data_IF_593041237726
#
_entry.id   IF_593041237726
#
_cell.length_a   1.000
_cell.length_b   1.000
_cell.length_c   1.000
_cell.angle_alpha   90.00
_cell.angle_beta   90.00
_cell.angle_gamma   90.00
#
_symmetry.space_group_name_H-M   'P 1'
#
loop_
_entity.id
_entity.type
_entity.pdbx_description
1 polymer ?
#
# COMPACT_ATOMS: atom_id res chain seq x y z
N UNK A 1 -21.78 -24.24 12.10
CA UNK A 1 -21.87 -22.48 12.14
C UNK A 1 -20.59 -21.64 12.23
N UNK A 2 -20.23 -20.76 10.99
CA UNK A 2 -19.97 -19.70 11.16
C UNK A 2 -18.08 -19.46 11.88
N UNK A 3 -17.20 -19.34 11.37
CA UNK A 3 -16.33 -19.03 11.91
C UNK A 3 -15.23 -17.89 10.71
N UNK A 4 -15.70 -16.74 10.85
CA UNK A 4 -15.34 -16.09 9.47
C UNK A 4 -14.21 -15.35 9.26
N UNK A 5 -13.21 -15.43 8.07
CA UNK A 5 -12.20 -15.42 7.60
C UNK A 5 -13.14 -14.54 5.83
N UNK A 6 -13.96 -13.68 5.67
CA UNK A 6 -14.52 -12.92 4.68
C UNK A 6 -12.87 -12.84 3.81
N UNK A 7 -12.88 -13.54 2.37
CA UNK A 7 -12.16 -12.58 1.31
C UNK A 7 -13.32 -12.64 0.07
N UNK A 8 -13.11 -11.27 0.42
CA UNK A 8 -14.44 -11.13 -0.94
C UNK A 8 -13.59 -11.05 -2.56
N UNK A 9 -13.39 -12.38 -3.35
CA UNK A 9 -13.22 -12.48 -4.82
C UNK A 9 -15.06 -11.52 -5.35
N UNK A 10 -14.53 -10.63 -5.87
CA UNK A 10 -15.39 -10.62 -7.11
C UNK A 10 -14.53 -10.62 -8.70
N UNK A 11 -15.19 -11.21 -9.25
CA UNK A 11 -14.92 -11.55 -10.91
C UNK A 11 -13.54 -11.72 -10.81
N UNK A 12 -12.93 -12.84 -10.18
CA UNK A 12 -11.57 -13.49 -10.04
C UNK A 12 -10.71 -12.76 -9.18
N UNK A 13 -10.41 -11.96 -8.32
CA UNK A 13 -9.59 -11.22 -7.50
C UNK A 13 -9.80 -10.97 -5.82
N UNK A 14 -8.64 -11.69 -5.32
CA UNK A 14 -9.17 -11.20 -3.60
C UNK A 14 -8.91 -9.95 -3.25
N UNK A 15 -9.33 -10.08 -2.40
CA UNK A 15 -8.87 -8.31 -1.20
C UNK A 15 -8.81 -8.45 0.45
N UNK A 16 -8.06 -7.72 0.48
CA UNK A 16 -7.38 -7.95 1.86
C UNK A 16 -8.27 -6.51 3.27
N UNK A 17 -8.85 -7.37 3.98
CA UNK A 17 -9.43 -6.18 5.36
C UNK A 17 -8.04 -6.75 6.13
N UNK A 18 -7.63 -5.84 6.87
CA UNK A 18 -6.82 -6.62 7.97
C UNK A 18 -5.22 -7.10 8.47
N UNK A 19 -4.47 -7.36 6.92
CA UNK A 19 -3.38 -7.85 7.14
C UNK A 19 -2.37 -7.31 8.20
N UNK A 20 -1.58 -8.13 8.71
CA UNK A 20 -0.15 -8.02 8.74
C UNK A 20 0.43 -8.89 8.20
N UNK A 21 0.24 -8.78 7.30
CA UNK A 21 1.57 -9.53 6.13
C UNK A 21 2.96 -8.86 5.93
N UNK A 22 4.06 -9.83 6.61
CA UNK A 22 5.44 -8.88 6.35
C UNK A 22 5.79 -8.57 4.93
N UNK A 23 4.53 -8.71 3.94
CA UNK A 23 5.22 -9.11 2.50
C UNK A 23 4.41 -7.69 2.04
N UNK A 24 5.11 -7.14 0.72
CA UNK A 24 4.84 -6.26 0.24
C UNK A 24 3.78 -6.30 -1.20
N UNK A 25 2.98 -5.66 -1.48
CA UNK A 25 2.27 -5.72 -2.65
C UNK A 25 2.25 -4.83 -3.70
N UNK A 26 2.10 -4.85 -4.84
CA UNK A 26 1.69 -3.66 -5.78
C UNK A 26 0.48 -3.04 -6.39
N UNK A 27 0.48 -2.38 -6.52
CA UNK A 27 -1.39 -1.33 -7.01
C UNK A 27 -0.67 -0.17 -8.00
N UNK A 28 -1.46 0.10 -8.66
CA UNK A 28 -1.54 1.11 -9.58
C UNK A 28 -2.22 2.38 -8.97
N UNK A 29 -1.71 3.73 -9.18
CA UNK A 29 -2.88 4.63 -9.06
C UNK A 29 -3.30 4.74 -10.23
N UNK A 30 -4.53 5.54 -10.14
CA UNK A 30 -5.51 6.32 -10.90
C UNK A 30 -5.09 6.65 -12.63
N UNK A 31 -3.05 7.19 -12.14
CA UNK A 31 -2.75 7.62 -13.53
C UNK A 31 -1.84 6.58 -14.20
N UNK A 32 -1.87 5.19 -13.58
CA UNK A 32 -0.87 4.18 -13.71
C UNK A 32 0.47 4.10 -13.15
N UNK A 33 0.30 4.84 -12.15
CA UNK A 33 1.85 5.50 -11.59
C UNK A 33 2.08 3.68 -10.66
N UNK A 34 3.03 3.50 -10.49
CA UNK A 34 3.47 2.26 -9.76
C UNK A 34 3.45 2.05 -7.98
N UNK A 35 2.57 1.57 -6.83
CA UNK A 35 2.33 1.64 -6.02
C UNK A 35 2.81 0.70 -4.77
N UNK A 36 3.56 0.38 -3.98
CA UNK A 36 3.91 -0.08 -3.28
C UNK A 36 2.74 -0.58 -2.37
N UNK A 37 1.85 -1.47 -1.70
CA UNK A 37 1.04 -1.44 -0.42
C UNK A 37 1.66 -2.57 0.32
N UNK A 38 1.91 -1.92 1.63
CA UNK A 38 2.32 -2.03 2.62
C UNK A 38 1.37 -2.23 4.04
N UNK A 39 0.91 -3.25 4.92
CA UNK A 39 0.04 -2.75 5.76
C UNK A 39 -1.67 -2.30 5.58
N UNK A 40 -1.75 -1.86 4.57
CA UNK A 40 -2.75 -1.62 3.88
C UNK A 40 -2.63 -0.49 3.68
N UNK A 41 -1.43 0.56 3.46
CA UNK A 41 -1.41 1.78 3.36
C UNK A 41 -0.50 2.03 1.69
N UNK A 42 -0.49 2.79 0.64
CA UNK A 42 0.13 2.93 -0.32
C UNK A 42 1.14 4.25 -0.21
N UNK A 43 1.79 3.74 -0.85
CA UNK A 43 3.52 4.36 -0.85
C UNK A 43 3.73 4.65 -2.48
N UNK A 44 4.41 5.40 -2.85
CA UNK A 44 5.00 6.01 -4.12
C UNK A 44 6.86 5.68 -4.12
N UNK A 45 7.26 5.31 -4.72
CA UNK A 45 8.66 5.43 -4.97
C UNK A 45 9.45 7.14 -4.75
N UNK A 46 9.87 7.46 -3.97
CA UNK A 46 10.84 8.31 -3.25
C UNK A 46 12.00 8.75 -4.08
N UNK A 47 12.93 7.64 -3.76
CA UNK A 47 14.29 7.43 -4.13
C UNK A 47 14.45 6.07 -3.70
N UNK A 48 15.96 6.00 -4.85
CA UNK A 48 16.59 4.18 -4.54
C UNK A 48 18.27 4.63 -4.34
N UNK A 49 18.83 4.29 -3.30
CA UNK A 49 20.21 4.22 -2.89
C UNK A 49 20.76 3.29 -2.02
N UNK A 50 22.02 2.93 -2.72
CA UNK A 50 22.91 1.62 -2.17
C UNK A 50 21.80 0.19 -1.98
N UNK A 51 20.77 0.26 -2.69
CA UNK A 51 20.26 -1.07 -2.75
C UNK A 51 18.95 -0.92 -2.10
N UNK A 52 18.78 0.07 -1.10
CA UNK A 52 17.53 0.31 -0.57
C UNK A 52 16.76 1.22 -1.47
N UNK A 53 15.16 0.91 -1.67
CA UNK A 53 14.10 1.46 -2.14
C UNK A 53 13.19 2.51 -1.24
N UNK A 54 13.07 3.59 -0.91
CA UNK A 54 12.52 4.31 -0.30
C UNK A 54 11.27 4.77 -0.47
N UNK A 55 10.03 4.29 -0.19
CA UNK A 55 8.69 4.51 -0.35
C UNK A 55 8.04 5.45 0.15
N UNK A 56 7.50 6.28 0.24
CA UNK A 56 7.02 7.16 1.03
C UNK A 56 4.88 7.33 1.03
N UNK A 57 4.60 7.27 1.59
CA UNK A 57 3.00 7.42 1.67
C UNK A 57 2.52 8.14 1.04
N UNK A 58 0.72 8.14 -0.27
CA UNK A 58 0.81 9.08 -0.80
C UNK A 58 -0.11 9.35 -0.13
N UNK A 59 -0.85 9.25 0.65
CA UNK A 59 -1.73 9.82 1.69
C UNK A 59 -1.71 11.12 1.98
N UNK A 60 -2.81 12.52 2.26
CA UNK A 60 -2.78 13.18 2.92
C UNK A 60 -3.04 12.77 4.11
N UNK A 61 -2.48 14.18 5.50
CA UNK A 61 -3.29 14.29 6.28
C UNK A 61 -4.57 15.03 5.91
N UNK A 62 -5.46 14.25 7.20
CA UNK A 62 -7.10 15.09 6.81
C UNK A 62 -6.96 16.19 7.67
N UNK A 63 -7.51 17.19 6.70
CA UNK A 63 -8.08 18.77 7.01
C UNK A 63 -6.41 18.95 6.85
N UNK A 64 -5.76 18.87 6.37
CA UNK A 64 -4.06 19.63 6.01
C UNK A 64 -4.17 19.42 4.63
N UNK A 65 -3.28 20.19 3.82
CA UNK A 65 -2.60 19.60 2.36
C UNK A 65 -1.01 19.46 2.68
N UNK A 66 -1.07 18.77 3.79
CA UNK A 66 0.66 17.91 4.22
C UNK A 66 0.31 16.11 4.00
N UNK A 67 1.46 15.95 3.08
CA UNK A 67 1.41 14.79 2.96
C UNK A 67 1.51 14.10 4.01
N UNK A 68 1.33 12.51 3.95
CA UNK A 68 2.02 11.94 5.43
C UNK A 68 3.13 11.74 4.97
N UNK A 69 4.34 11.56 6.32
CA UNK A 69 5.15 11.56 6.77
C UNK A 69 5.70 9.86 6.59
N UNK A 70 4.64 9.30 7.10
CA UNK A 70 4.96 7.60 6.71
C UNK A 70 6.14 7.12 5.33
N UNK A 71 6.95 6.92 5.67
CA UNK A 71 8.40 5.96 5.03
C UNK A 71 8.18 4.36 4.80
N UNK A 72 8.45 3.48 4.19
CA UNK A 72 9.18 2.04 3.95
C UNK A 72 10.09 2.08 3.37
N UNK A 73 10.67 1.51 4.03
CA UNK A 73 12.20 0.93 3.04
C UNK A 73 12.34 -0.34 2.54
N UNK A 74 12.83 -0.58 1.32
CA UNK A 74 12.79 -2.19 0.88
C UNK A 74 14.06 -2.38 0.18
N UNK A 75 14.61 -3.17 0.00
CA UNK A 75 15.17 -3.78 -0.47
C UNK A 75 15.22 -3.95 -2.31
N UNK A 76 16.36 -4.57 -3.15
CA UNK A 76 15.64 -4.73 -4.67
C UNK A 76 15.34 -5.31 -4.90
N UNK A 77 15.01 -6.59 -3.75
CA UNK A 77 14.13 -7.52 -4.24
C UNK A 77 12.32 -7.34 -3.35
N UNK A 78 12.55 -6.14 -3.03
CA UNK A 78 11.36 -5.86 -2.37
C UNK A 78 10.90 -6.10 -0.64
N UNK A 79 11.88 -6.99 -0.29
CA UNK A 79 12.40 -7.21 1.12
C UNK A 79 12.11 -6.08 2.36
N UNK A 80 10.87 -6.15 3.10
CA UNK A 80 10.97 -4.89 4.23
C UNK A 80 12.52 -4.59 5.16
N UNK A 81 13.03 -3.64 5.09
CA UNK A 81 14.21 -3.72 5.63
C UNK A 81 13.63 -2.79 7.43
N UNK A 82 13.06 -1.80 6.94
CA UNK A 82 12.25 -1.06 7.43
C UNK A 82 11.28 -0.09 7.24
N UNK A 83 10.43 0.14 8.75
CA UNK A 83 9.22 1.23 7.97
C UNK A 83 9.09 2.08 9.10
N UNK A 84 8.80 3.16 9.01
CA UNK A 84 8.90 4.31 10.17
C UNK A 84 7.77 5.68 9.87
N UNK A 85 7.51 6.58 10.77
CA UNK A 85 6.59 7.35 10.34
C UNK A 85 4.77 7.32 10.58
N UNK A 86 4.25 8.05 11.51
CA UNK A 86 3.06 7.51 12.23
C UNK A 86 2.13 8.38 10.83
N UNK A 87 1.17 7.25 10.55
CA UNK A 87 -0.14 7.45 9.52
C UNK A 87 -1.46 8.29 10.71
N UNK A 88 -1.51 9.68 10.55
CA UNK A 88 -2.78 10.10 11.03
C UNK A 88 -3.70 10.37 9.83
N UNK A 89 -4.11 8.89 9.13
CA UNK A 89 -5.39 9.04 8.14
C UNK A 89 -5.30 7.79 7.96
N UNK A 90 -6.98 7.54 7.04
CA UNK A 90 -7.59 6.31 7.54
C UNK A 90 -6.66 5.11 6.17
N UNK A 91 -7.00 4.06 6.09
CA UNK A 91 -6.01 3.15 4.85
C UNK A 91 -7.12 3.37 3.64
N UNK A 92 -6.29 3.91 2.48
CA UNK A 92 -6.58 3.85 1.39
C UNK A 92 -7.47 2.99 0.71
N UNK A 93 -8.26 2.97 -0.04
CA UNK A 93 -9.27 1.99 -0.31
C UNK A 93 -8.77 1.55 -1.89
N UNK A 94 -8.06 0.05 -2.07
CA UNK A 94 -8.02 -0.29 -3.44
C UNK A 94 -8.81 -1.40 -4.12
N UNK A 95 -9.44 -0.81 -5.22
CA UNK A 95 -9.84 -2.35 -6.26
C UNK A 95 -8.99 -3.24 -7.04
N UNK A 96 -9.37 -4.63 -7.37
CA UNK A 96 -9.10 -5.00 -8.36
C UNK A 96 -9.71 -4.77 -9.77
N UNK A 97 -8.72 -4.56 -10.83
CA UNK A 97 -9.10 -4.40 -12.14
C UNK A 97 -8.23 -5.04 -12.90
N UNK A 98 -8.63 -6.37 -13.38
CA UNK A 98 -7.96 -7.30 -14.71
C UNK A 98 -6.44 -7.44 -13.85
N UNK A 99 -6.45 -8.06 -12.33
CA UNK A 99 -5.77 -8.47 -12.01
C UNK A 99 -4.58 -7.65 -11.07
N UNK A 100 -4.92 -6.32 -11.21
CA UNK A 100 -3.68 -5.36 -11.11
C UNK A 100 -4.77 -4.71 -9.89
N UNK A 101 -4.18 -4.48 -8.34
CA UNK A 101 -4.84 -3.44 -7.90
C UNK A 101 -4.52 -2.17 -7.71
N UNK A 102 -5.59 -1.23 -8.01
CA UNK A 102 -6.12 0.35 -8.14
C UNK A 102 -6.44 0.54 -7.25
N UNK A 103 -5.91 2.06 -6.68
CA UNK A 103 -5.91 2.82 -6.15
C UNK A 103 -7.42 3.90 -6.05
N UNK A 104 -8.28 3.39 -5.58
CA UNK A 104 -9.82 4.67 -5.20
C UNK A 104 -9.72 5.64 -4.11
N UNK A 105 -10.47 6.86 -4.34
CA UNK A 105 -10.50 7.53 -3.61
C UNK A 105 -11.64 7.54 -2.98
#
# INVERSE_FOLDING_TARGET
>A
MANGREYYMYKGYTYCFGFKSRSVTFAQSQRGGRLLVFQGYSYSLQKIQHEVIQWRCTMVQPGTARRCTAKVFTGVHYEIIDHSGRHSHGKPRFIKRNGILVRVY
#
